data_IF_717284155884
#
_entry.id   IF_717284155884
#
_cell.length_a   1.000
_cell.length_b   1.000
_cell.length_c   1.000
_cell.angle_alpha   90.00
_cell.angle_beta   90.00
_cell.angle_gamma   90.00
#
_symmetry.space_group_name_H-M   'P 1'
#
loop_
_entity.id
_entity.type
_entity.pdbx_description
1 polymer ?
#
# COMPACT_ATOMS: atom_id res chain seq x y z
N UNK A 1 -4.28 6.90 -11.91
CA UNK A 1 -3.59 5.45 -11.63
C UNK A 1 -4.31 5.17 -10.37
N UNK A 2 -4.58 3.54 -10.36
CA UNK A 2 -5.41 2.46 -9.40
C UNK A 2 -4.28 1.59 -8.66
N UNK A 3 -4.51 1.60 -7.56
CA UNK A 3 -3.88 1.09 -6.28
C UNK A 3 -4.15 0.01 -5.67
N UNK A 4 -3.53 -1.39 -5.84
CA UNK A 4 -4.84 -2.32 -5.17
C UNK A 4 -3.62 -2.95 -4.31
N UNK A 5 -3.84 -3.21 -2.82
CA UNK A 5 -2.74 -3.42 -1.85
C UNK A 5 -3.64 -4.91 -1.69
N UNK A 6 -2.30 -5.42 -0.82
CA UNK A 6 -2.38 -6.98 -0.61
C UNK A 6 -2.89 -7.91 -1.51
N UNK A 7 -2.53 -7.29 -3.16
CA UNK A 7 -2.41 -8.55 -4.14
C UNK A 7 -0.93 -9.21 -3.81
N UNK A 8 -0.95 -10.85 -3.98
CA UNK A 8 -0.29 -11.71 -4.55
C UNK A 8 -0.07 -11.24 -6.01
N UNK A 9 1.13 -11.72 -6.40
CA UNK A 9 1.61 -12.04 -8.11
C UNK A 9 0.47 -12.97 -8.67
N UNK A 10 0.13 -13.97 -7.42
CA UNK A 10 -1.05 -15.06 -8.05
C UNK A 10 -2.47 -14.59 -7.87
N UNK A 11 -3.06 -13.39 -7.17
CA UNK A 11 -4.37 -13.01 -6.71
C UNK A 11 -4.88 -12.68 -8.12
N UNK A 12 -4.60 -11.69 -8.95
CA UNK A 12 -5.57 -11.39 -10.10
C UNK A 12 -5.82 -12.96 -10.65
N UNK A 13 -6.72 -13.07 -12.05
CA UNK A 13 -6.95 -13.91 -12.87
C UNK A 13 -5.97 -13.57 -13.77
N UNK A 14 -6.05 -12.92 -14.13
CA UNK A 14 -5.02 -12.66 -15.00
C UNK A 14 -3.28 -12.72 -15.37
N UNK A 15 -2.87 -13.48 -13.60
CA UNK A 15 -1.76 -13.89 -13.42
C UNK A 15 -2.10 -15.22 -12.98
N UNK A 16 -3.23 -15.70 -13.31
CA UNK A 16 -3.38 -17.82 -12.95
C UNK A 16 -4.23 -17.17 -11.45
N UNK A 17 -4.98 -16.43 -11.25
CA UNK A 17 -5.84 -16.33 -9.67
C UNK A 17 -6.58 -17.94 -9.52
N UNK A 18 -6.70 -17.71 -8.22
CA UNK A 18 -7.08 -18.93 -7.38
C UNK A 18 -8.32 -19.30 -7.46
N UNK A 19 -9.10 -18.42 -7.83
CA UNK A 19 -10.50 -18.50 -8.57
C UNK A 19 -11.04 -18.22 -9.34
N UNK A 20 -12.30 -18.54 -10.12
CA UNK A 20 -12.50 -17.99 -11.33
C UNK A 20 -13.37 -16.69 -11.16
N UNK A 21 -13.08 -15.85 -12.08
CA UNK A 21 -13.47 -14.45 -12.05
C UNK A 21 -13.77 -13.62 -11.04
N UNK A 22 -12.20 -13.87 -10.20
CA UNK A 22 -11.73 -13.07 -8.87
C UNK A 22 -11.83 -11.71 -8.95
N UNK A 23 -11.01 -11.05 -10.37
CA UNK A 23 -10.84 -9.91 -10.58
C UNK A 23 -11.23 -9.61 -11.79
N UNK A 24 -12.34 -9.54 -12.44
CA UNK A 24 -12.96 -9.56 -13.72
C UNK A 24 -12.25 -8.19 -14.27
N UNK A 25 -12.59 -6.98 -13.73
CA UNK A 25 -12.26 -5.80 -14.02
C UNK A 25 -11.35 -5.42 -14.20
N UNK A 26 -9.97 -5.73 -13.44
CA UNK A 26 -8.63 -5.66 -13.57
C UNK A 26 -8.20 -6.92 -14.90
N UNK A 27 -8.46 -7.74 -14.94
CA UNK A 27 -8.31 -8.52 -16.11
C UNK A 27 -8.84 -8.42 -17.46
N UNK A 28 -10.39 -7.71 -17.27
CA UNK A 28 -10.30 -6.34 -18.77
C UNK A 28 -9.23 -5.77 -18.76
N UNK A 29 -9.08 -4.97 -18.20
CA UNK A 29 -7.98 -3.86 -18.41
C UNK A 29 -6.29 -4.63 -18.33
N UNK A 30 -6.41 -5.47 -17.98
CA UNK A 30 -5.05 -6.20 -18.30
C UNK A 30 -5.27 -6.59 -20.12
N UNK A 31 -6.00 -7.03 -20.24
CA UNK A 31 -6.08 -7.39 -21.81
C UNK A 31 -5.85 -6.60 -22.37
N UNK A 32 -5.97 -5.09 -22.50
CA UNK A 32 -6.07 -3.86 -23.32
C UNK A 32 -5.29 -3.46 -22.70
N UNK A 33 -4.25 -3.83 -22.40
CA UNK A 33 -3.04 -3.37 -21.51
C UNK A 33 -1.67 -3.50 -21.70
N UNK A 34 -0.73 -2.94 -21.14
CA UNK A 34 0.66 -3.99 -21.02
C UNK A 34 0.97 -4.31 -19.69
N UNK A 35 1.20 -5.86 -19.71
CA UNK A 35 1.11 -6.73 -18.30
C UNK A 35 2.56 -6.79 -18.04
N UNK A 36 3.39 -6.36 -16.18
CA UNK A 36 4.85 -6.59 -16.25
C UNK A 36 5.03 -8.99 -15.63
N UNK A 37 5.48 -9.62 -16.45
CA UNK A 37 5.25 -10.73 -15.34
C UNK A 37 6.06 -11.00 -14.92
N UNK A 38 7.55 -10.36 -14.49
CA UNK A 38 8.51 -10.80 -14.10
C UNK A 38 8.64 -9.68 -12.78
N UNK A 39 7.48 -8.62 -12.19
CA UNK A 39 7.36 -7.76 -11.16
C UNK A 39 7.61 -8.54 -9.71
N UNK A 40 7.95 -9.37 -9.36
CA UNK A 40 7.59 -10.36 -7.91
C UNK A 40 8.54 -10.13 -7.10
N UNK A 41 8.38 -10.29 -6.19
CA UNK A 41 9.52 -10.14 -4.84
C UNK A 41 10.16 -11.03 -4.31
N UNK A 42 10.77 -11.05 -3.63
CA UNK A 42 11.16 -12.41 -2.77
C UNK A 42 10.28 -12.76 -1.67
N UNK A 43 10.05 -13.87 -1.35
CA UNK A 43 8.92 -14.77 -0.40
C UNK A 43 9.34 -13.68 0.97
N UNK A 44 8.02 -12.99 1.34
CA UNK A 44 7.76 -12.48 2.58
C UNK A 44 8.45 -13.32 3.61
N UNK A 45 8.10 -15.10 3.91
CA UNK A 45 8.42 -15.97 4.78
C UNK A 45 10.03 -15.57 4.37
N UNK A 46 10.73 -15.83 3.84
CA UNK A 46 12.23 -16.20 3.33
C UNK A 46 12.83 -14.86 4.03
N UNK A 47 12.68 -13.95 3.71
CA UNK A 47 12.98 -12.84 4.58
C UNK A 47 13.16 -12.31 5.59
N UNK A 48 11.78 -12.47 6.01
CA UNK A 48 11.59 -12.60 7.61
C UNK A 48 13.16 -13.47 8.17
N UNK A 49 12.75 -14.64 7.87
CA UNK A 49 13.28 -15.77 8.75
C UNK A 49 15.33 -15.23 8.55
N UNK A 50 15.56 -14.61 7.42
CA UNK A 50 17.41 -14.57 7.05
C UNK A 50 17.28 -13.11 7.60
N UNK A 51 16.17 -12.25 8.26
CA UNK A 51 16.73 -11.06 8.93
C UNK A 51 16.60 -11.96 10.68
N UNK A 52 15.92 -12.60 10.67
CA UNK A 52 15.97 -12.78 12.03
C UNK A 52 17.36 -13.52 12.61
N UNK A 53 17.89 -14.49 11.51
CA UNK A 53 19.42 -14.92 11.54
C UNK A 53 20.48 -14.10 11.27
N UNK A 54 20.05 -13.02 10.39
CA UNK A 54 21.26 -11.80 10.15
C UNK A 54 21.63 -10.74 11.03
N UNK A 55 20.34 -10.48 11.46
CA UNK A 55 20.26 -9.04 12.27
C UNK A 55 20.20 -7.70 11.10
N UNK A 56 19.68 -8.63 10.28
CA UNK A 56 19.64 -7.44 8.66
C UNK A 56 18.47 -6.76 8.88
N UNK A 57 17.96 -5.64 8.55
CA UNK A 57 16.94 -5.01 8.49
C UNK A 57 16.20 -6.11 6.66
N UNK A 58 14.76 -5.94 6.94
CA UNK A 58 14.33 -6.84 5.72
C UNK A 58 14.12 -6.14 4.37
N UNK A 59 13.92 -6.82 3.14
CA UNK A 59 13.98 -5.86 1.85
C UNK A 59 12.81 -5.19 1.63
N UNK A 60 12.01 -5.23 2.66
CA UNK A 60 10.53 -4.09 2.90
C UNK A 60 10.37 -3.51 4.42
N UNK A 61 11.42 -2.75 4.59
CA UNK A 61 11.82 -2.13 5.66
C UNK A 61 10.44 -1.03 5.82
N UNK A 62 10.29 -0.53 7.04
CA UNK A 62 9.13 0.27 7.33
C UNK A 62 9.41 1.52 6.64
N UNK A 63 10.84 2.32 6.69
CA UNK A 63 11.02 3.49 6.21
C UNK A 63 11.14 3.95 5.15
N UNK A 64 11.81 3.01 4.04
CA UNK A 64 11.78 2.77 2.38
C UNK A 64 11.21 2.61 1.42
N UNK A 65 9.66 1.82 2.69
CA UNK A 65 8.65 1.13 1.71
C UNK A 65 7.56 1.22 2.65
N UNK A 66 7.55 1.08 3.76
CA UNK A 66 6.00 0.54 4.46
C UNK A 66 5.23 2.28 4.37
N UNK A 67 6.14 2.92 4.82
CA UNK A 67 5.30 4.07 5.26
C UNK A 67 5.30 5.14 3.90
N UNK A 68 6.23 5.45 2.78
CA UNK A 68 5.67 5.56 1.71
C UNK A 68 4.49 4.96 1.42
N UNK A 69 3.94 3.87 0.75
CA UNK A 69 3.04 3.19 0.71
C UNK A 69 1.95 3.34 1.36
N UNK A 70 2.02 3.11 3.21
CA UNK A 70 0.42 3.36 3.20
C UNK A 70 0.51 5.33 3.11
N UNK A 71 1.33 5.69 3.12
CA UNK A 71 1.07 7.54 2.73
C UNK A 71 0.28 7.96 1.69
N UNK A 72 0.70 6.73 0.28
CA UNK A 72 0.11 7.00 -0.78
C UNK A 72 -1.31 6.53 -0.91
N UNK A 73 -1.34 5.31 -0.10
CA UNK A 73 -2.78 4.70 -0.10
C UNK A 73 -3.75 5.83 0.63
N UNK A 74 -3.54 6.31 1.73
CA UNK A 74 -4.09 7.38 2.47
C UNK A 74 -4.69 8.58 1.41
N UNK A 75 -3.30 9.15 0.79
CA UNK A 75 -3.57 10.52 0.06
C UNK A 75 -4.66 10.06 -1.73
N UNK A 76 -4.62 8.57 -1.72
CA UNK A 76 -5.70 8.28 -3.10
C UNK A 76 -7.28 8.20 -2.25
N UNK A 77 -7.21 7.86 -0.90
CA UNK A 77 -8.81 8.02 -0.15
C UNK A 77 -9.14 9.16 0.10
N UNK A 78 -7.98 10.48 0.39
CA UNK A 78 -8.45 11.65 0.87
C UNK A 78 -8.72 12.64 -0.76
N UNK A 79 -8.04 12.06 -1.71
CA UNK A 79 -8.11 12.65 -3.02
C UNK A 79 -9.53 12.44 -3.55
N UNK A 80 -10.04 10.92 -3.34
CA UNK A 80 -11.40 10.37 -3.33
C UNK A 80 -12.27 11.04 -2.62
N UNK A 81 -12.38 11.34 -1.50
CA UNK A 81 -13.05 11.94 -0.84
C UNK A 81 -13.20 13.53 -0.57
N UNK A 82 -12.38 14.05 -1.10
CA UNK A 82 -12.35 15.75 -1.54
C UNK A 82 -12.89 15.81 -3.14
N UNK A 83 -13.08 14.55 -3.88
CA UNK A 83 -13.12 14.80 -5.07
C UNK A 83 -12.61 15.37 -5.92
N UNK A 84 -11.79 15.74 -5.99
CA UNK A 84 -10.55 16.66 -7.01
C UNK A 84 -9.26 15.85 -6.98
N UNK A 85 -8.65 16.40 -7.47
CA UNK A 85 -6.95 16.24 -8.22
C UNK A 85 -6.02 17.04 -6.99
N UNK A 86 -5.43 16.46 -6.30
CA UNK A 86 -4.47 17.12 -5.09
C UNK A 86 -3.56 16.96 -5.51
N UNK A 87 -2.09 17.72 -4.93
CA UNK A 87 -0.60 17.09 -5.23
C UNK A 87 0.31 17.42 -4.19
N UNK A 88 0.40 15.86 -3.84
CA UNK A 88 1.29 15.61 -2.62
C UNK A 88 2.79 15.61 -2.61
N UNK A 89 3.39 16.69 -1.92
CA UNK A 89 4.89 17.18 -1.88
C UNK A 89 5.67 15.18 -1.31
N UNK A 90 6.52 14.63 -1.99
CA UNK A 90 7.08 13.40 -1.51
C UNK A 90 8.02 13.76 -0.39
N UNK A 91 8.32 14.60 -0.32
CA UNK A 91 9.34 14.72 0.86
C UNK A 91 8.72 15.37 2.26
N UNK A 92 7.52 15.84 2.40
CA UNK A 92 6.83 16.59 3.42
C UNK A 92 5.78 15.65 3.88
N UNK A 93 5.15 14.22 2.63
CA UNK A 93 3.75 13.89 2.68
C UNK A 93 2.85 14.66 3.14
N UNK A 94 2.60 15.65 2.74
CA UNK A 94 1.57 16.67 2.44
C UNK A 94 1.24 17.33 1.30
N UNK A 95 -0.34 17.70 1.00
CA UNK A 95 -0.59 18.18 0.15
C UNK A 95 -0.24 19.54 -0.08
N UNK A 96 0.10 19.88 -1.90
CA UNK A 96 0.61 20.85 -1.99
C UNK A 96 -0.48 22.60 -1.80
N UNK A 97 -0.47 23.29 -0.92
CA UNK A 97 -1.27 24.47 -0.90
C UNK A 97 -2.57 24.29 -0.52
N UNK A 98 -2.85 23.00 -0.12
CA UNK A 98 -4.10 22.56 0.46
C UNK A 98 -4.58 22.79 1.79
N UNK A 99 -4.93 23.20 2.86
CA UNK A 99 -5.01 23.40 3.97
C UNK A 99 -6.34 22.19 4.53
N UNK A 100 -7.34 21.94 3.25
CA UNK A 100 -8.37 21.29 3.63
C UNK A 100 -7.97 20.27 3.83
N UNK A 101 -7.60 19.10 2.56
CA UNK A 101 -6.97 17.94 2.59
C UNK A 101 -5.72 17.84 3.02
N UNK A 102 -5.26 18.62 4.13
CA UNK A 102 -3.89 18.59 5.35
C UNK A 102 -4.75 18.13 6.24
N UNK A 103 -5.91 18.00 6.70
CA UNK A 103 -6.99 17.99 7.80
C UNK A 103 -7.01 16.56 7.86
N UNK A 104 -7.55 15.82 6.68
CA UNK A 104 -7.99 14.61 6.10
C UNK A 104 -6.82 13.50 6.58
N UNK A 105 -5.61 13.82 7.16
CA UNK A 105 -4.26 13.15 7.02
C UNK A 105 -4.39 12.44 8.68
N UNK A 106 -5.08 12.91 9.35
CA UNK A 106 -5.19 12.86 10.82
C UNK A 106 -6.13 12.47 11.09
N UNK A 107 -6.19 12.26 12.48
CA UNK A 107 -7.91 12.36 13.16
C UNK A 107 -7.21 13.40 14.57
N UNK A 108 -8.38 14.30 15.31
CA UNK A 108 -8.14 15.04 16.46
C UNK A 108 -8.16 13.88 17.23
N UNK A 109 -8.44 13.29 17.85
CA UNK A 109 -8.42 12.01 19.02
C UNK A 109 -8.10 10.84 18.14
N UNK A 110 -7.19 9.78 19.18
CA UNK A 110 -7.15 9.02 18.88
C UNK A 110 -7.35 7.75 20.08
N UNK A 111 -8.06 6.46 19.66
CA UNK A 111 -8.34 5.74 21.17
C UNK A 111 -7.14 5.13 21.48
N UNK A 112 -7.27 5.44 23.16
CA UNK A 112 -6.18 4.96 24.12
C UNK A 112 -5.80 3.54 23.86
N UNK A 113 -4.54 3.30 23.07
CA UNK A 113 -3.82 1.95 23.58
C UNK A 113 -4.71 1.18 24.89
N UNK A 114 -4.76 0.09 24.42
CA UNK A 114 -5.03 -1.05 25.55
C UNK A 114 -4.26 -1.56 26.36
N UNK A 115 -3.80 -0.86 27.59
CA UNK A 115 -2.84 -0.90 28.43
C UNK A 115 -3.08 -2.31 28.81
N UNK A 116 -2.17 -3.63 28.25
CA UNK A 116 -2.10 -4.84 28.85
C UNK A 116 -1.34 -4.43 30.55
N UNK A 117 -2.07 -5.21 31.41
CA UNK A 117 -1.44 -5.35 32.32
C UNK A 117 -0.13 -6.06 32.92
N UNK A 118 1.03 -5.04 33.17
CA UNK A 118 1.96 -5.70 33.42
C UNK A 118 2.33 -7.24 34.07
N UNK A 119 2.45 -8.40 33.28
CA UNK A 119 2.95 -9.66 34.23
C UNK A 119 4.36 -9.78 35.12
#
# INVERSE_FOLDING_TARGET
MIVADDMNWDTPGCFGGAAPDVTPHLDKLASEGMRFKNAISESFAKDFIDCVKSQKRPARDLEPVGRPASVLYYAGNISRQSGRTLTLDPNTETFIDDPEANRLRGRTEWPKPDILAKV
#
